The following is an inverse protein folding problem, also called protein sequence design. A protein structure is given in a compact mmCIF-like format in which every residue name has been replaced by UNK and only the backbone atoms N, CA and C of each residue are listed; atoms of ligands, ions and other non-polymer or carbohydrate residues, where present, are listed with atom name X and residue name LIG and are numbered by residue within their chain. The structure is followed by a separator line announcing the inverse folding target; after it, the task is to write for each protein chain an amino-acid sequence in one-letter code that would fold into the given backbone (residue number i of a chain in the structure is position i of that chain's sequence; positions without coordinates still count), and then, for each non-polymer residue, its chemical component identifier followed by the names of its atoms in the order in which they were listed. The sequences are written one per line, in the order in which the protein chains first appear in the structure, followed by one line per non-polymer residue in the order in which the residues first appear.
data_IF_507837198112
#
_entry.id   IF_507837198112
#
_cell.length_a   1.000
_cell.length_b   1.000
_cell.length_c   1.000
_cell.angle_alpha   90.00
_cell.angle_beta   90.00
_cell.angle_gamma   90.00
#
_symmetry.space_group_name_H-M   'P 1'
#
loop_
_entity.id
_entity.type
_entity.pdbx_description
1 polymer ?
#
# COMPACT_ATOMS: atom_id res chain seq x y z
N UNK A 1 18.87 -7.17 17.42
CA UNK A 1 19.31 -7.25 15.92
C UNK A 1 17.96 -5.74 15.31
N UNK A 2 18.76 -4.96 14.64
CA UNK A 2 18.18 -3.49 14.08
C UNK A 2 18.21 -3.44 12.38
N UNK A 3 17.36 -4.55 11.98
CA UNK A 3 17.50 -4.96 10.86
C UNK A 3 15.81 -4.81 10.45
N UNK A 4 15.37 -4.38 9.08
CA UNK A 4 14.10 -4.15 8.75
C UNK A 4 13.91 -5.11 8.42
N UNK A 5 12.59 -5.94 8.54
CA UNK A 5 12.19 -7.39 8.18
C UNK A 5 12.08 -7.17 6.52
N UNK A 6 12.03 -8.87 6.29
CA UNK A 6 11.83 -9.21 4.74
C UNK A 6 11.53 -10.34 4.96
N UNK A 7 10.21 -10.63 4.39
CA UNK A 7 9.56 -11.73 4.25
C UNK A 7 10.14 -12.70 3.05
N UNK A 8 11.06 -13.98 3.18
CA UNK A 8 11.64 -14.29 2.22
C UNK A 8 10.66 -15.43 1.18
N UNK A 9 8.84 -15.91 1.36
CA UNK A 9 8.06 -16.27 0.50
C UNK A 9 7.17 -15.07 -0.05
N UNK A 10 7.36 -13.91 0.03
CA UNK A 10 7.07 -12.54 -1.13
C UNK A 10 8.33 -11.51 -1.07
N UNK A 11 9.27 -11.90 -1.22
CA UNK A 11 10.16 -11.33 -1.43
C UNK A 11 9.94 -9.43 -2.18
N UNK A 12 10.89 -8.48 -1.79
CA UNK A 12 10.50 -7.19 -3.24
C UNK A 12 11.28 -7.50 -4.14
N UNK A 13 10.49 -8.47 -5.05
CA UNK A 13 11.36 -8.44 -6.89
C UNK A 13 10.32 -9.04 -7.69
N UNK A 14 10.72 -9.15 -8.73
CA UNK A 14 9.88 -9.30 -9.55
C UNK A 14 8.67 -10.70 -9.74
N UNK A 15 9.34 -11.13 -8.98
CA UNK A 15 8.70 -12.36 -8.67
C UNK A 15 7.33 -12.43 -7.93
N UNK A 16 7.30 -11.38 -6.76
CA UNK A 16 5.83 -11.46 -6.24
C UNK A 16 5.03 -10.16 -6.91
N UNK A 17 5.70 -9.44 -8.02
CA UNK A 17 4.71 -9.02 -8.97
C UNK A 17 3.90 -9.65 -9.08
N UNK A 18 4.80 -11.16 -9.95
CA UNK A 18 3.76 -11.61 -11.00
C UNK A 18 4.03 -11.71 -12.54
N UNK A 19 3.38 -12.77 -13.55
CA UNK A 19 3.79 -12.89 -14.43
C UNK A 19 3.30 -11.93 -15.95
N UNK A 20 2.50 -10.77 -14.64
CA UNK A 20 1.70 -9.61 -15.61
C UNK A 20 3.08 -8.86 -16.53
N UNK A 21 2.86 -7.82 -17.40
CA UNK A 21 3.61 -6.61 -18.18
C UNK A 21 4.12 -5.58 -16.72
N UNK A 22 4.94 -5.59 -15.72
CA UNK A 22 4.82 -4.77 -14.93
C UNK A 22 5.81 -3.80 -15.28
N UNK A 23 5.77 -3.22 -16.67
CA UNK A 23 7.22 -2.94 -17.01
C UNK A 23 7.34 -1.26 -16.21
N UNK A 24 6.57 -1.00 -15.28
CA UNK A 24 6.63 0.61 -14.50
C UNK A 24 7.46 0.10 -12.99
N UNK A 25 7.09 -0.92 -12.68
CA UNK A 25 7.81 -0.93 -11.30
C UNK A 25 9.43 -0.41 -11.28
N UNK A 26 9.56 0.53 -11.18
CA UNK A 26 11.41 0.82 -11.40
C UNK A 26 12.14 0.24 -9.95
N UNK A 27 10.99 0.13 -8.75
CA UNK A 27 11.57 0.08 -7.32
C UNK A 27 10.81 -0.27 -6.10
N UNK A 28 11.02 -1.33 -5.12
CA UNK A 28 10.11 -1.55 -3.94
C UNK A 28 10.76 -0.71 -3.02
N UNK A 29 9.68 0.03 -1.95
CA UNK A 29 10.26 1.17 -1.21
C UNK A 29 9.47 0.80 -0.06
N UNK A 30 9.70 1.37 1.10
CA UNK A 30 9.58 1.26 2.63
C UNK A 30 8.11 2.64 2.86
N UNK A 31 7.26 2.28 3.48
CA UNK A 31 6.58 3.65 3.99
C UNK A 31 7.53 4.77 3.74
N UNK A 32 8.37 4.59 4.70
CA UNK A 32 9.45 5.55 5.41
C UNK A 32 10.31 6.04 4.23
N UNK A 33 10.28 5.63 3.22
CA UNK A 33 10.99 6.22 1.82
C UNK A 33 10.12 6.73 0.89
N UNK A 34 9.03 6.44 1.06
CA UNK A 34 7.86 7.34 -0.13
C UNK A 34 8.15 8.57 0.31
N UNK A 35 8.47 9.54 -0.72
CA UNK A 35 8.09 11.11 -0.34
C UNK A 35 7.20 11.47 -0.60
N UNK A 36 6.66 12.20 0.04
CA UNK A 36 5.16 13.35 0.25
C UNK A 36 4.95 14.40 -0.30
N UNK A 37 3.54 13.91 -1.97
CA UNK A 37 3.96 15.06 -2.79
C UNK A 37 4.12 16.15 -2.22
N UNK A 38 3.53 17.03 -1.45
CA UNK A 38 3.44 18.54 -0.97
C UNK A 38 4.60 18.82 0.20
N UNK A 39 5.09 19.81 0.34
CA UNK A 39 6.78 19.73 1.19
C UNK A 39 6.12 20.22 2.58
N UNK A 40 5.07 20.40 2.78
CA UNK A 40 4.39 20.91 4.44
C UNK A 40 4.39 19.45 4.83
N UNK A 41 3.91 18.06 3.91
CA UNK A 41 3.56 16.72 4.22
C UNK A 41 4.72 15.98 4.69
N UNK A 42 6.02 16.61 4.26
CA UNK A 42 7.34 15.74 4.50
C UNK A 42 7.75 16.16 5.59
N UNK A 43 7.29 17.29 6.34
CA UNK A 43 7.73 17.72 7.93
C UNK A 43 6.55 17.09 8.99
N UNK A 44 5.74 16.20 8.43
CA UNK A 44 4.57 15.00 9.35
C UNK A 44 5.28 14.20 9.45
N UNK A 45 5.75 13.10 10.35
CA UNK A 45 5.59 11.63 11.30
C UNK A 45 4.71 11.34 10.23
N UNK A 46 5.51 9.87 10.10
CA UNK A 46 4.76 8.44 9.85
C UNK A 46 3.72 8.54 11.00
N UNK A 47 2.49 7.93 10.78
CA UNK A 47 1.42 8.01 11.37
C UNK A 47 0.39 6.89 11.00
N UNK A 48 -0.36 6.33 11.38
CA UNK A 48 -0.98 5.02 11.34
C UNK A 48 -2.36 5.28 11.66
N UNK A 49 -3.54 5.83 10.76
CA UNK A 49 -4.53 5.85 11.28
C UNK A 49 -5.59 4.74 11.73
N UNK A 50 -6.45 4.75 12.05
CA UNK A 50 -7.54 3.01 12.89
C UNK A 50 -8.48 3.38 12.18
N UNK A 51 -9.00 4.26 11.45
CA UNK A 51 -10.28 4.80 10.98
C UNK A 51 -10.26 4.82 9.72
N UNK A 52 -10.04 3.16 8.89
CA UNK A 52 -10.49 3.39 7.47
C UNK A 52 -11.71 3.77 7.12
N UNK A 53 -11.13 4.67 5.90
CA UNK A 53 -12.38 5.51 5.09
C UNK A 53 -12.57 4.38 3.97
N UNK A 54 -13.53 4.42 2.78
CA UNK A 54 -13.44 4.51 1.70
C UNK A 54 -12.61 5.02 0.51
N UNK A 55 -12.46 6.94 0.83
CA UNK A 55 -11.70 7.49 0.56
C UNK A 55 -10.45 7.78 0.92
N UNK A 56 -9.64 6.33 1.44
CA UNK A 56 -8.27 5.96 1.76
C UNK A 56 -8.25 5.44 0.39
N UNK A 57 -9.12 4.92 -0.02
CA UNK A 57 -8.62 3.85 -0.93
C UNK A 57 -8.73 4.22 -2.55
N UNK A 58 -7.88 4.41 -2.91
CA UNK A 58 -7.35 4.48 -4.71
C UNK A 58 -6.70 3.40 -5.28
N UNK A 59 -7.66 3.65 -6.48
CA UNK A 59 -6.87 2.65 -7.86
C UNK A 59 -5.44 2.94 -8.16
N UNK A 60 -4.17 2.49 -8.03
CA UNK A 60 -3.41 2.26 -8.86
C UNK A 60 -3.35 1.85 -10.57
N UNK A 61 -1.96 1.45 -11.08
CA UNK A 61 -1.94 1.15 -12.48
C UNK A 61 -2.99 -0.28 -12.57
N UNK A 62 -3.13 -1.22 -11.32
CA UNK A 62 -3.14 -2.65 -11.60
C UNK A 62 -5.23 -2.92 -11.76
N UNK A 63 -5.36 -4.23 -12.90
CA UNK A 63 -6.72 -4.09 -13.12
C UNK A 63 -7.34 -5.12 -12.17
N UNK A 64 -7.62 -4.32 -10.96
CA UNK A 64 -7.84 -5.31 -9.40
C UNK A 64 -9.02 -4.11 -9.07
N UNK A 65 -10.02 -3.68 -9.63
CA UNK A 65 -10.49 -2.66 -9.53
C UNK A 65 -12.16 -3.62 -8.69
N UNK A 66 -12.49 -4.89 -8.98
CA UNK A 66 -13.24 -5.95 -7.81
C UNK A 66 -12.95 -5.72 -6.32
N UNK A 67 -11.38 -5.93 -6.11
CA UNK A 67 -10.95 -5.97 -5.20
C UNK A 67 -10.96 -4.93 -4.16
N UNK A 68 -10.30 -4.18 -5.19
CA UNK A 68 -10.39 -2.32 -4.57
C UNK A 68 -11.97 -1.86 -4.03
N UNK A 69 -12.83 -2.23 -4.56
CA UNK A 69 -14.54 -2.10 -4.60
C UNK A 69 -14.26 -2.69 -3.27
N UNK A 70 -14.63 -4.13 -3.16
CA UNK A 70 -14.90 -5.06 -2.11
C UNK A 70 -14.15 -3.89 -0.66
N UNK A 71 -12.79 -3.99 -0.99
CA UNK A 71 -12.17 -3.06 0.35
C UNK A 71 -13.24 -1.62 0.76
N UNK A 72 -13.10 -0.99 -0.33
CA UNK A 72 -14.21 0.53 0.03
C UNK A 72 -15.22 -0.20 1.08
N UNK A 73 -16.10 -0.95 0.37
CA UNK A 73 -17.33 -1.00 0.86
C UNK A 73 -16.91 -1.83 2.66
N UNK A 74 -16.13 -2.78 2.98
CA UNK A 74 -15.60 -2.89 4.00
C UNK A 74 -14.88 -2.06 5.10
N UNK A 75 -14.57 -0.65 4.45
CA UNK A 75 -14.03 0.13 4.94
C UNK A 75 -15.04 0.61 6.10
N UNK A 76 -16.62 0.58 5.24
CA UNK A 76 -17.38 1.08 5.58
C UNK A 76 -18.24 0.19 7.25
N UNK A 77 -17.86 -0.53 7.32
CA UNK A 77 -18.48 -1.86 8.34
C UNK A 77 -17.17 -2.06 9.60
N UNK A 78 -17.11 -1.05 10.56
CA UNK A 78 -15.91 -1.24 11.34
C UNK A 78 -16.35 -2.76 12.05
N UNK A 79 -17.61 -3.08 12.50
CA UNK A 79 -17.15 -4.45 12.86
C UNK A 79 -16.77 -5.76 12.05
N UNK A 80 -16.75 -5.88 10.95
CA UNK A 80 -15.89 -6.56 10.43
C UNK A 80 -14.92 -5.96 10.13
N UNK A 81 -13.91 -5.69 10.41
CA UNK A 81 -12.90 -5.28 10.24
C UNK A 81 -11.77 -5.70 11.33
N UNK A 82 -12.62 -5.37 12.96
CA UNK A 82 -12.08 -6.25 13.81
C UNK A 82 -11.84 -7.55 14.41
#
# INVERSE_FOLDING_TARGET
NKQSFVDDQFPPSSRSLGAGSFNQCSQWLRISEVTPLSHDDRKLPWTIFSSPKPSDIQQGALGNCWLIAALALISEQPRLLE
#
